data_IF_318728633999
#
_entry.id   IF_318728633999
#
_cell.length_a   1.000
_cell.length_b   1.000
_cell.length_c   1.000
_cell.angle_alpha   90.00
_cell.angle_beta   90.00
_cell.angle_gamma   90.00
#
_symmetry.space_group_name_H-M   'P 1'
#
loop_
_entity.id
_entity.type
_entity.pdbx_description
1 polymer ?
#
# COMPACT_ATOMS: atom_id res chain seq x y z
N UNK A 1 -11.15 -21.03 -5.98
CA UNK A 1 -9.85 -21.46 -6.80
C UNK A 1 -10.19 -22.72 -6.68
N UNK A 2 -9.28 -23.17 -7.90
CA UNK A 2 -9.23 -25.14 -8.05
C UNK A 2 -8.41 -25.23 -6.91
N UNK A 3 -8.71 -26.26 -6.28
CA UNK A 3 -7.85 -27.08 -5.56
C UNK A 3 -6.23 -27.06 -5.57
N UNK A 4 -5.65 -27.85 -6.59
CA UNK A 4 -4.57 -27.71 -7.19
C UNK A 4 -3.86 -26.82 -7.63
N UNK A 5 -4.55 -25.20 -7.81
CA UNK A 5 -3.56 -24.11 -7.75
C UNK A 5 -3.61 -23.84 -6.64
N UNK A 6 -4.41 -23.64 -5.24
CA UNK A 6 -4.38 -23.96 -3.78
C UNK A 6 -3.17 -24.36 -3.24
N UNK A 7 -2.96 -25.31 -3.44
CA UNK A 7 -1.60 -26.30 -3.17
C UNK A 7 -0.42 -25.67 -3.65
N UNK A 8 -0.29 -25.46 -5.27
CA UNK A 8 0.68 -24.94 -5.61
C UNK A 8 1.12 -23.51 -5.27
N UNK A 9 0.26 -22.61 -4.85
CA UNK A 9 0.57 -21.57 -4.14
C UNK A 9 0.99 -21.59 -2.44
N UNK A 10 0.04 -22.75 -1.81
CA UNK A 10 0.47 -22.70 -0.82
C UNK A 10 2.04 -23.71 -0.32
N UNK A 11 2.63 -24.62 -1.25
CA UNK A 11 3.79 -24.78 -1.40
C UNK A 11 5.16 -23.81 -1.55
N UNK A 12 4.74 -22.40 -2.73
CA UNK A 12 5.13 -21.56 -2.93
C UNK A 12 5.33 -20.26 -1.77
N UNK A 13 4.39 -20.26 -0.97
CA UNK A 13 4.63 -19.61 0.47
C UNK A 13 5.04 -20.14 1.38
N UNK A 14 5.16 -21.55 1.46
CA UNK A 14 6.18 -22.32 2.25
C UNK A 14 5.23 -22.13 3.78
N UNK A 15 3.78 -22.03 3.68
CA UNK A 15 2.80 -22.21 4.63
C UNK A 15 1.18 -22.07 3.88
N UNK A 16 0.35 -22.53 5.16
CA UNK A 16 -0.95 -22.66 4.84
C UNK A 16 -1.43 -20.87 4.67
N UNK A 17 -2.64 -21.47 3.76
CA UNK A 17 -3.42 -19.79 3.29
C UNK A 17 -4.69 -20.15 3.75
N UNK A 18 -5.62 -19.55 4.02
CA UNK A 18 -6.85 -19.31 4.78
C UNK A 18 -7.80 -19.05 3.46
N UNK A 19 -8.64 -19.18 3.87
CA UNK A 19 -9.95 -19.04 2.77
C UNK A 19 -9.57 -17.59 1.92
N UNK A 20 -9.77 -16.51 2.98
CA UNK A 20 -9.87 -15.29 2.75
C UNK A 20 -8.89 -15.00 1.54
N UNK A 21 -7.11 -15.55 1.72
CA UNK A 21 -5.96 -14.94 1.11
C UNK A 21 -6.37 -16.04 -0.02
N UNK A 22 -7.02 -17.04 -0.45
CA UNK A 22 -6.79 -17.74 -1.48
C UNK A 22 -7.80 -17.20 -2.49
N UNK A 23 -9.09 -16.55 -1.99
CA UNK A 23 -10.06 -15.57 -2.77
C UNK A 23 -9.48 -15.07 -3.15
N UNK A 24 -8.62 -13.87 -2.31
CA UNK A 24 -7.74 -12.52 -2.64
C UNK A 24 -6.70 -12.71 -3.76
N UNK A 25 -6.04 -13.92 -4.08
CA UNK A 25 -5.05 -14.10 -4.76
C UNK A 25 -5.98 -14.79 -6.14
N UNK A 26 -6.82 -15.58 -5.83
CA UNK A 26 -7.67 -15.95 -7.13
C UNK A 26 -8.40 -14.26 -7.70
N UNK A 27 -9.29 -13.64 -6.83
CA UNK A 27 -9.76 -12.85 -7.47
C UNK A 27 -8.72 -11.31 -8.46
N UNK A 28 -7.34 -11.10 -7.43
CA UNK A 28 -6.25 -10.68 -8.45
C UNK A 28 -5.87 -11.24 -9.70
N UNK A 29 -5.54 -12.53 -9.65
CA UNK A 29 -5.25 -13.25 -10.83
C UNK A 29 -6.30 -12.72 -11.89
N UNK A 30 -8.02 -13.95 -11.84
CA UNK A 30 -9.15 -13.52 -12.92
C UNK A 30 -9.02 -11.37 -13.02
N UNK A 31 -8.83 -11.05 -12.58
CA UNK A 31 -9.22 -9.40 -12.64
C UNK A 31 -7.70 -8.99 -13.60
N UNK A 32 -6.54 -9.45 -13.03
CA UNK A 32 -5.33 -9.63 -14.37
C UNK A 32 -5.66 -10.21 -15.22
N UNK A 33 -6.20 -11.23 -15.74
CA UNK A 33 -6.77 -12.18 -16.81
C UNK A 33 -7.57 -11.17 -17.80
N UNK A 34 -8.34 -10.89 -17.46
CA UNK A 34 -9.86 -9.59 -17.61
C UNK A 34 -8.84 -8.09 -18.56
N UNK A 35 -8.04 -7.80 -17.74
CA UNK A 35 -7.65 -6.43 -18.15
C UNK A 35 -6.66 -6.98 -19.35
N UNK A 36 -5.82 -7.67 -19.26
CA UNK A 36 -5.04 -8.12 -20.30
C UNK A 36 -5.65 -8.52 -21.56
N UNK A 37 -6.71 -9.09 -21.07
CA UNK A 37 -7.58 -9.52 -22.25
C UNK A 37 -8.19 -8.28 -23.29
N UNK A 38 -8.20 -7.38 -22.35
CA UNK A 38 -8.35 -5.51 -22.95
C UNK A 38 -7.10 -4.72 -23.70
N UNK A 39 -5.87 -5.40 -23.31
CA UNK A 39 -4.98 -4.38 -23.03
C UNK A 39 -3.97 -4.61 -23.90
N UNK A 40 -3.83 -6.38 -24.10
CA UNK A 40 -2.76 -7.32 -24.90
C UNK A 40 -3.30 -7.12 -25.42
N UNK A 41 -2.48 -6.65 -26.89
CA UNK A 41 -3.05 -6.99 -28.28
C UNK A 41 -2.75 -8.67 -28.66
N UNK A 42 -1.39 -9.22 -28.30
CA UNK A 42 -0.91 -10.51 -28.28
C UNK A 42 -1.76 -11.95 -27.41
N UNK A 43 -2.86 -11.03 -26.84
CA UNK A 43 -3.44 -11.81 -25.87
C UNK A 43 -4.26 -13.05 -26.34
N UNK A 44 -4.78 -13.09 -27.25
CA UNK A 44 -5.53 -13.79 -28.06
C UNK A 44 -4.55 -15.20 -29.03
N UNK A 45 -3.10 -15.07 -29.45
CA UNK A 45 -2.39 -15.69 -29.61
C UNK A 45 -1.66 -16.96 -28.47
N UNK A 46 -1.91 -15.81 -27.19
CA UNK A 46 -1.09 -16.98 -26.11
C UNK A 46 -2.00 -18.16 -25.43
N UNK A 47 -1.33 -19.23 -25.16
CA UNK A 47 -1.92 -20.64 -24.58
C UNK A 47 -2.76 -19.69 -23.68
N UNK A 48 -3.28 -20.52 -22.63
CA UNK A 48 -3.84 -20.45 -21.67
C UNK A 48 -2.84 -20.74 -20.15
N UNK A 49 -1.91 -20.94 -20.44
CA UNK A 49 -0.43 -21.12 -19.87
C UNK A 49 0.09 -20.46 -19.58
N UNK A 50 0.51 -19.77 -21.03
CA UNK A 50 1.10 -18.02 -20.79
C UNK A 50 -0.06 -17.00 -20.90
N UNK A 51 -1.34 -17.24 -20.72
CA UNK A 51 -2.37 -16.24 -20.27
C UNK A 51 -2.32 -16.10 -18.73
N UNK A 52 -2.17 -17.57 -17.74
CA UNK A 52 -2.18 -17.36 -17.04
C UNK A 52 -0.55 -16.94 -15.99
N UNK A 53 0.30 -17.32 -16.32
CA UNK A 53 1.79 -16.74 -16.15
C UNK A 53 1.94 -15.17 -16.63
N UNK A 54 1.62 -14.88 -17.47
CA UNK A 54 0.96 -13.67 -17.50
C UNK A 54 0.56 -12.84 -16.49
N UNK A 55 -0.87 -13.15 -16.29
CA UNK A 55 -1.67 -12.30 -15.46
C UNK A 55 -1.37 -12.72 -13.85
N UNK A 56 -0.58 -13.76 -13.79
CA UNK A 56 0.30 -13.59 -12.10
C UNK A 56 1.51 -12.92 -12.13
N UNK A 57 2.17 -13.18 -13.00
CA UNK A 57 3.39 -11.65 -13.05
C UNK A 57 2.63 -10.33 -12.59
N UNK A 58 1.79 -9.85 -13.72
CA UNK A 58 1.21 -8.84 -13.33
C UNK A 58 0.41 -8.47 -12.23
N UNK A 59 -0.18 -9.71 -11.54
CA UNK A 59 -0.58 -9.68 -10.12
C UNK A 59 0.19 -9.34 -9.01
N UNK A 60 1.47 -10.13 -8.99
CA UNK A 60 2.83 -9.95 -8.56
C UNK A 60 3.31 -8.51 -8.14
N UNK A 61 3.45 -8.13 -9.72
CA UNK A 61 4.19 -6.80 -9.63
C UNK A 61 3.42 -5.27 -9.08
N UNK A 62 1.25 -5.22 -9.27
CA UNK A 62 0.65 -4.42 -8.40
C UNK A 62 1.00 -4.99 -6.89
N UNK A 63 0.70 -6.11 -6.56
CA UNK A 63 0.98 -6.12 -4.93
C UNK A 63 2.39 -5.68 -4.61
N UNK A 64 3.11 -5.68 -4.96
CA UNK A 64 4.51 -4.65 -4.49
C UNK A 64 4.45 -3.60 -4.64
N UNK A 65 3.94 -3.02 -5.52
CA UNK A 65 3.39 -1.54 -5.87
C UNK A 65 2.99 -1.39 -4.82
N UNK A 66 1.50 -1.59 -4.75
CA UNK A 66 0.51 -1.39 -3.17
C UNK A 66 1.23 -1.61 -2.38
N UNK A 67 2.42 -2.56 -2.11
CA UNK A 67 2.68 -2.28 -0.30
C UNK A 67 3.86 -0.71 -0.49
N UNK A 68 4.49 -0.66 -1.89
CA UNK A 68 5.66 0.87 -1.33
C UNK A 68 4.28 1.96 -1.63
N UNK A 69 3.29 1.96 -2.55
CA UNK A 69 2.57 3.04 -1.93
C UNK A 69 2.37 2.69 -0.70
N UNK A 70 1.83 2.08 0.14
CA UNK A 70 1.72 2.25 1.47
C UNK A 70 2.49 2.59 2.20
N UNK A 71 3.52 1.70 2.61
CA UNK A 71 5.16 2.54 3.30
C UNK A 71 4.96 4.12 3.15
N UNK A 72 4.88 4.75 1.38
CA UNK A 72 4.97 5.73 1.47
C UNK A 72 4.02 6.58 2.37
N UNK A 73 2.91 6.18 2.38
CA UNK A 73 1.59 7.10 2.88
C UNK A 73 2.37 6.62 4.57
N UNK A 74 2.71 5.56 4.73
CA UNK A 74 2.94 5.69 6.17
C UNK A 74 3.96 6.20 6.51
N UNK A 75 5.17 6.81 6.13
CA UNK A 75 5.97 8.27 6.16
C UNK A 75 5.62 9.32 5.69
N UNK A 76 5.00 9.48 5.07
CA UNK A 76 4.13 10.82 4.37
C UNK A 76 3.68 11.44 5.42
N UNK A 77 2.97 10.49 6.26
CA UNK A 77 1.96 10.95 7.74
C UNK A 77 3.23 11.14 8.85
N UNK A 78 3.79 10.24 9.02
CA UNK A 78 5.04 10.69 9.74
C UNK A 78 5.73 11.69 9.90
N UNK A 79 6.01 12.15 8.37
CA UNK A 79 6.77 13.47 8.28
C UNK A 79 5.87 14.42 8.62
N UNK A 80 3.85 14.43 8.32
CA UNK A 80 3.08 15.67 8.71
C UNK A 80 3.01 15.61 10.33
N UNK A 81 3.01 14.55 11.13
CA UNK A 81 2.75 14.70 12.47
C UNK A 81 4.16 15.45 13.15
N UNK A 82 5.33 14.95 12.53
CA UNK A 82 6.38 15.70 13.02
C UNK A 82 6.62 17.27 12.70
N UNK A 83 6.03 17.39 11.72
CA UNK A 83 5.96 19.03 11.68
C UNK A 83 4.93 19.83 12.19
N UNK A 84 3.86 18.97 12.47
CA UNK A 84 2.80 19.48 13.66
C UNK A 84 3.74 19.85 15.21
N UNK A 85 4.19 18.68 15.32
CA UNK A 85 5.20 18.32 17.05
C UNK A 85 6.22 19.61 16.66
N UNK A 86 7.21 20.13 15.88
CA UNK A 86 8.09 21.04 15.73
C UNK A 86 6.98 22.77 15.40
N UNK A 87 5.96 22.65 15.78
CA UNK A 87 4.75 24.28 15.79
C UNK A 87 4.10 24.34 17.05
N UNK A 88 4.23 23.29 18.36
CA UNK A 88 3.56 23.81 19.19
C UNK A 88 4.19 24.47 20.30
N UNK A 89 5.46 25.21 20.20
CA UNK A 89 6.27 25.88 20.93
C UNK A 89 6.64 27.03 20.76
N UNK A 90 6.30 27.65 19.17
CA UNK A 90 6.89 28.44 19.06
C UNK A 90 5.91 30.08 19.16
N UNK A 91 4.76 30.23 19.32
CA UNK A 91 4.21 31.10 19.96
C UNK A 91 4.25 30.65 21.32
N UNK A 92 4.20 30.09 21.90
CA UNK A 92 3.83 30.09 23.43
C UNK A 92 5.66 30.72 24.15
N UNK A 93 6.55 30.54 23.84
CA UNK A 93 8.17 31.14 24.10
C UNK A 93 7.93 32.62 23.57
N UNK A 94 7.16 33.17 22.32
CA UNK A 94 7.05 34.50 22.08
C UNK A 94 5.97 35.39 22.72
N UNK A 95 5.25 34.72 23.29
CA UNK A 95 3.97 34.83 24.07
C UNK A 95 4.23 34.81 25.91
N UNK A 96 4.87 34.19 26.15
CA UNK A 96 5.57 34.36 27.53
C UNK A 96 6.98 35.26 27.49
N UNK A 97 7.80 35.35 26.88
CA UNK A 97 8.46 36.70 26.41
C UNK A 97 8.09 38.25 26.00
N UNK A 98 6.60 38.70 26.16
CA UNK A 98 5.94 39.64 25.73
C UNK A 98 5.19 39.69 26.98
N UNK A 99 4.81 39.10 27.72
CA UNK A 99 4.13 38.91 28.88
C UNK A 99 5.29 39.87 29.83
N UNK A 100 6.58 38.73 29.80
CA UNK A 100 7.89 39.38 30.57
C UNK A 100 7.95 41.19 30.76
N UNK A 101 7.81 41.50 29.25
CA UNK A 101 8.30 42.85 29.08
C UNK A 101 7.32 43.86 29.40
N UNK A 102 6.53 43.79 30.36
CA UNK A 102 5.47 44.56 30.63
C UNK A 102 5.35 44.55 31.98
N UNK A 103 6.51 44.71 32.85
CA UNK A 103 5.35 44.87 34.28
C UNK A 103 4.36 46.05 34.32
N UNK A 104 2.72 45.62 35.11
CA UNK A 104 2.35 46.64 35.50
C UNK A 104 2.97 47.53 36.60
N UNK A 105 2.76 48.74 36.25
CA UNK A 105 3.79 49.83 37.35
C UNK A 105 2.20 50.10 38.36
N UNK A 106 2.92 50.08 39.58
CA UNK A 106 2.04 49.95 41.11
C UNK A 106 1.33 51.76 40.79
N UNK A 107 -0.30 51.63 41.10
CA UNK A 107 -0.69 52.91 41.11
C UNK A 107 0.02 53.81 42.65
#
# INVERSE_FOLDING_TARGET
MRPECALAVAQAMGRSLTQPELKGIEGRLRRNMRQLARTDAEWQAKTTSERMAAAAKKAGDELVAEQMLSKRRVALTILAHGRADAHPGAGWLEAVHRHAAHPRQPL
#
